data_IF_581222745570
#
_entry.id   IF_581222745570
#
_cell.length_a   1.000
_cell.length_b   1.000
_cell.length_c   1.000
_cell.angle_alpha   90.00
_cell.angle_beta   90.00
_cell.angle_gamma   90.00
#
_symmetry.space_group_name_H-M   'P 1'
#
loop_
_entity.id
_entity.type
_entity.pdbx_description
1 polymer ?
#
# COMPACT_ATOMS: atom_id res chain seq x y z
N UNK A 1 22.22 -12.05 -14.21
CA UNK A 1 21.04 -11.31 -13.73
C UNK A 1 20.48 -10.24 -14.05
N UNK A 2 19.76 -9.97 -14.98
CA UNK A 2 19.68 -8.54 -15.69
C UNK A 2 17.97 -7.80 -14.72
N UNK A 3 18.02 -6.41 -13.68
CA UNK A 3 17.27 -6.29 -13.14
C UNK A 3 16.43 -5.36 -14.15
N UNK A 4 14.84 -5.97 -14.38
CA UNK A 4 14.28 -5.74 -14.99
C UNK A 4 14.22 -3.66 -14.41
N UNK A 5 14.34 -3.15 -15.70
CA UNK A 5 14.16 -1.53 -15.74
C UNK A 5 12.93 -1.33 -15.71
N UNK A 6 12.46 -1.03 -14.33
CA UNK A 6 10.68 -0.40 -14.07
C UNK A 6 10.68 1.01 -15.38
N UNK A 7 9.54 0.05 -16.09
CA UNK A 7 8.72 1.08 -16.96
C UNK A 7 8.56 2.32 -16.30
N UNK A 8 8.88 3.90 -16.29
CA UNK A 8 8.06 4.76 -15.59
C UNK A 8 6.74 4.47 -16.52
N UNK A 9 5.87 4.69 -15.45
CA UNK A 9 4.32 5.26 -16.03
C UNK A 9 4.01 5.92 -17.12
N UNK A 10 3.97 4.99 -18.42
CA UNK A 10 3.43 5.77 -19.38
C UNK A 10 2.40 6.98 -19.31
N UNK A 11 2.79 7.93 -20.56
CA UNK A 11 1.70 9.36 -19.95
C UNK A 11 0.83 8.57 -20.44
N UNK A 12 -0.07 8.90 -19.18
CA UNK A 12 -1.59 9.39 -18.83
C UNK A 12 -1.75 9.86 -20.23
N UNK A 13 -3.37 9.23 -21.23
CA UNK A 13 -3.75 9.34 -21.78
C UNK A 13 -4.35 11.26 -22.10
N UNK A 14 -4.21 11.62 -20.70
CA UNK A 14 -5.25 13.33 -20.64
C UNK A 14 -3.42 13.97 -20.07
N UNK A 15 -2.23 13.24 -19.63
CA UNK A 15 -1.24 14.60 -19.97
C UNK A 15 -0.62 14.10 -20.88
N UNK A 16 -0.46 15.40 -21.87
CA UNK A 16 0.67 15.70 -22.86
C UNK A 16 1.45 16.17 -22.48
N UNK A 17 2.58 16.12 -23.43
CA UNK A 17 4.22 16.33 -22.81
C UNK A 17 4.08 17.84 -22.24
N UNK A 18 3.43 18.78 -22.93
CA UNK A 18 3.42 20.09 -22.06
C UNK A 18 2.70 20.19 -20.73
N UNK A 19 1.56 19.38 -20.70
CA UNK A 19 0.87 19.28 -19.16
C UNK A 19 1.92 18.80 -18.42
N UNK A 20 2.45 17.50 -18.76
CA UNK A 20 3.31 17.06 -17.90
C UNK A 20 4.52 17.63 -17.37
N UNK A 21 5.24 18.80 -18.07
CA UNK A 21 6.72 19.67 -17.83
C UNK A 21 5.50 21.05 -17.08
N UNK A 22 4.56 21.17 -17.07
CA UNK A 22 4.00 21.88 -16.10
C UNK A 22 3.87 21.64 -14.86
N UNK A 23 3.35 20.57 -14.87
CA UNK A 23 2.82 19.80 -13.48
C UNK A 23 4.56 19.42 -12.92
N UNK A 24 5.39 19.39 -13.24
CA UNK A 24 6.99 19.28 -12.78
C UNK A 24 7.10 20.51 -11.73
N UNK A 25 6.70 21.43 -12.68
CA UNK A 25 7.44 22.89 -11.43
C UNK A 25 6.57 23.59 -10.26
N UNK A 26 5.09 22.47 -10.40
CA UNK A 26 4.68 22.46 -9.27
C UNK A 26 5.30 20.97 -8.31
N UNK A 27 5.93 20.34 -8.71
CA UNK A 27 6.55 19.41 -7.44
C UNK A 27 7.38 19.63 -6.04
N UNK A 28 8.18 20.88 -6.35
CA UNK A 28 9.16 21.52 -5.38
C UNK A 28 8.15 21.68 -4.00
N UNK A 29 6.84 22.86 -4.81
CA UNK A 29 5.54 23.54 -3.60
C UNK A 29 5.03 22.43 -3.15
N UNK A 30 4.58 21.35 -3.84
CA UNK A 30 3.75 19.97 -2.96
C UNK A 30 4.43 19.17 -2.21
N UNK A 31 5.70 19.39 -2.43
CA UNK A 31 6.23 18.74 -1.23
C UNK A 31 6.59 19.31 0.21
N UNK A 32 6.90 20.68 -0.64
CA UNK A 32 6.70 21.61 1.28
C UNK A 32 5.42 21.60 1.71
N UNK A 33 4.27 21.37 1.36
CA UNK A 33 3.53 21.10 1.40
C UNK A 33 3.23 19.78 2.55
N UNK A 34 3.32 18.72 1.88
CA UNK A 34 3.26 17.76 2.20
C UNK A 34 4.45 16.93 3.75
N UNK A 35 5.60 17.92 4.03
CA UNK A 35 6.25 17.76 5.31
C UNK A 35 5.95 18.82 6.39
N UNK A 36 4.50 19.64 6.11
CA UNK A 36 3.58 20.19 6.71
C UNK A 36 3.23 19.17 8.28
N UNK A 37 3.02 19.58 9.32
CA UNK A 37 2.27 18.96 10.14
C UNK A 37 0.68 19.33 10.18
N UNK A 38 -0.34 18.32 9.71
CA UNK A 38 -1.55 19.04 9.17
C UNK A 38 -1.60 19.12 7.91
N UNK A 39 -0.87 18.12 7.04
CA UNK A 39 -0.69 17.79 5.57
C UNK A 39 -1.64 18.18 4.46
N UNK A 40 -3.11 17.97 5.21
CA UNK A 40 -4.64 17.49 4.49
C UNK A 40 -4.60 19.30 4.08
N UNK A 41 -4.59 19.72 5.35
CA UNK A 41 -4.76 21.60 4.98
C UNK A 41 -3.60 22.16 4.21
N UNK A 42 -2.20 22.00 4.52
CA UNK A 42 -1.22 21.93 3.56
C UNK A 42 -1.49 21.82 2.14
N UNK A 43 -1.71 21.01 2.05
CA UNK A 43 -2.24 19.99 0.26
C UNK A 43 -3.02 21.37 -0.11
N UNK A 44 -4.03 21.21 0.15
CA UNK A 44 -5.48 21.48 0.08
C UNK A 44 -4.83 23.25 -0.10
N UNK A 45 -4.72 24.18 0.61
CA UNK A 45 -4.12 25.47 0.06
C UNK A 45 -3.17 25.48 -1.33
N UNK A 46 -2.32 24.19 -1.01
CA UNK A 46 -1.44 24.20 -2.41
C UNK A 46 -2.18 24.35 -3.70
N UNK A 47 -3.01 23.35 -3.58
CA UNK A 47 -4.02 23.13 -4.44
C UNK A 47 -4.88 24.07 -5.22
N UNK A 48 -5.37 24.95 -4.19
CA UNK A 48 -6.20 26.31 -4.32
C UNK A 48 -5.19 27.34 -4.94
N UNK A 49 -4.10 27.26 -4.73
CA UNK A 49 -3.34 28.55 -5.50
C UNK A 49 -2.74 27.96 -6.51
N UNK A 50 -2.68 26.60 -6.84
CA UNK A 50 -2.19 26.23 -8.34
C UNK A 50 -3.01 25.66 -9.02
N UNK A 51 -4.12 25.49 -8.91
CA UNK A 51 -5.18 24.94 -9.52
C UNK A 51 -5.35 26.54 -10.98
N UNK A 52 -5.68 27.31 -10.11
CA UNK A 52 -6.14 28.61 -11.20
C UNK A 52 -5.09 29.10 -11.95
N UNK A 53 -3.50 29.07 -11.88
CA UNK A 53 -2.58 28.70 -12.95
C UNK A 53 -2.78 28.05 -13.79
N UNK A 54 -2.95 26.60 -12.93
CA UNK A 54 -3.40 25.90 -14.17
C UNK A 54 -4.17 25.46 -15.79
N UNK A 55 -5.11 26.42 -14.80
CA UNK A 55 -6.23 26.45 -15.77
C UNK A 55 -5.98 28.22 -16.51
N UNK A 56 -5.56 28.27 -16.44
CA UNK A 56 -5.36 29.90 -17.18
C UNK A 56 -4.16 28.67 -18.38
N UNK A 57 -2.80 27.92 -18.38
CA UNK A 57 -2.04 27.27 -19.31
C UNK A 57 -3.13 26.25 -19.84
N UNK A 58 -4.29 25.53 -18.81
CA UNK A 58 -4.84 24.65 -19.63
C UNK A 58 -6.14 24.83 -19.54
N UNK A 59 -7.37 25.80 -20.14
CA UNK A 59 -8.52 26.09 -20.08
C UNK A 59 -9.30 24.67 -19.59
N UNK A 60 -10.55 25.35 -19.01
CA UNK A 60 -11.23 23.89 -18.76
C UNK A 60 -12.28 23.96 -20.32
N UNK A 61 -12.20 22.99 -20.95
CA UNK A 61 -13.22 22.74 -22.16
C UNK A 61 -13.90 21.56 -22.19
N UNK A 62 -14.90 21.99 -22.93
CA UNK A 62 -16.16 20.87 -23.29
C UNK A 62 -16.92 20.12 -21.89
N UNK A 63 -16.27 19.02 -21.74
CA UNK A 63 -17.24 17.89 -20.47
C UNK A 63 -16.33 18.08 -19.33
N UNK A 64 -15.14 18.64 -19.11
CA UNK A 64 -14.57 18.74 -18.44
C UNK A 64 -14.76 19.57 -17.04
N UNK A 65 -14.95 18.97 -15.70
CA UNK A 65 -15.20 19.55 -14.24
C UNK A 65 -13.97 19.91 -13.31
N UNK A 66 -13.89 21.19 -13.04
CA UNK A 66 -12.75 21.72 -12.34
C UNK A 66 -12.52 20.54 -11.14
N UNK A 67 -13.84 20.38 -10.75
CA UNK A 67 -13.57 18.94 -9.48
C UNK A 67 -12.70 18.30 -10.14
N UNK A 68 -13.07 17.39 -10.74
CA UNK A 68 -12.49 16.20 -11.64
C UNK A 68 -10.88 16.24 -11.86
N UNK A 69 -10.25 17.70 -12.49
CA UNK A 69 -9.31 18.04 -12.79
C UNK A 69 -8.61 17.97 -11.19
N UNK A 70 -8.99 19.00 -10.13
CA UNK A 70 -8.63 19.09 -9.16
C UNK A 70 -8.08 17.43 -8.24
N UNK A 71 -9.17 16.49 -8.34
CA UNK A 71 -8.77 14.88 -7.98
C UNK A 71 -7.52 14.39 -8.65
N UNK A 72 -7.61 14.76 -10.27
CA UNK A 72 -6.57 13.83 -10.93
C UNK A 72 -5.21 15.11 -10.72
N UNK A 73 -5.37 16.40 -10.53
CA UNK A 73 -3.60 16.67 -9.76
C UNK A 73 -3.07 16.47 -8.99
N UNK A 74 -4.13 16.49 -7.92
CA UNK A 74 -4.07 15.67 -6.47
C UNK A 74 -3.21 14.59 -6.58
N UNK A 75 -4.02 13.52 -7.30
CA UNK A 75 -3.31 12.14 -7.52
C UNK A 75 -2.56 12.07 -8.12
N UNK A 76 -1.52 13.12 -9.14
CA UNK A 76 -0.88 13.04 -10.17
C UNK A 76 0.37 13.59 -8.67
N UNK A 77 0.10 14.38 -8.55
CA UNK A 77 0.94 15.13 -6.93
C UNK A 77 1.50 13.80 -6.49
N UNK A 78 0.37 12.68 -5.56
CA UNK A 78 0.56 12.06 -4.78
C UNK A 78 1.67 11.01 -4.96
N UNK A 79 1.09 10.58 -6.90
CA UNK A 79 2.11 9.67 -7.27
C UNK A 79 3.57 9.75 -7.73
N UNK A 80 3.73 11.37 -7.56
CA UNK A 80 5.16 12.21 -8.41
C UNK A 80 5.96 12.75 -7.70
N UNK A 81 5.11 13.43 -6.69
CA UNK A 81 5.44 14.17 -5.86
C UNK A 81 6.54 13.88 -4.80
N UNK A 82 6.06 12.38 -4.51
CA UNK A 82 7.01 11.45 -3.90
C UNK A 82 8.37 11.13 -4.96
N UNK A 83 9.35 11.63 -5.44
CA UNK A 83 10.23 10.87 -6.08
C UNK A 83 10.53 9.59 -4.60
N UNK A 84 10.80 8.80 -4.71
CA UNK A 84 11.52 7.91 -4.45
C UNK A 84 12.76 8.19 -3.89
N UNK A 85 13.23 8.81 -3.44
CA UNK A 85 14.54 8.56 -3.26
C UNK A 85 14.95 7.62 -2.38
N UNK A 86 15.59 6.63 -4.00
CA UNK A 86 15.79 5.28 -3.81
C UNK A 86 15.95 5.22 -2.25
N UNK A 87 14.96 3.99 -1.78
CA UNK A 87 15.21 3.59 -0.72
C UNK A 87 16.29 3.19 -0.47
N UNK A 88 17.08 3.74 0.35
CA UNK A 88 18.45 3.35 0.85
C UNK A 88 18.22 1.98 1.65
N UNK A 89 17.79 0.72 0.87
CA UNK A 89 17.50 -0.53 1.70
C UNK A 89 18.06 0.11 2.86
N UNK A 90 17.73 0.03 4.21
CA UNK A 90 18.08 0.12 5.80
C UNK A 90 18.22 -1.28 5.40
N UNK A 91 19.56 -1.62 6.33
CA UNK A 91 19.59 -2.86 6.92
C UNK A 91 18.69 -3.76 7.13
N UNK A 92 17.76 -2.47 8.13
CA UNK A 92 16.38 -2.35 8.73
C UNK A 92 15.47 -3.16 7.79
N UNK A 93 15.05 -2.85 6.75
CA UNK A 93 13.89 -2.69 5.45
C UNK A 93 14.17 -4.45 5.10
N UNK A 94 15.40 -4.91 5.43
CA UNK A 94 16.03 -6.31 5.11
C UNK A 94 15.65 -7.44 5.62
N UNK A 95 15.39 -6.88 7.22
CA UNK A 95 14.24 -7.90 8.22
C UNK A 95 12.90 -7.62 8.57
N UNK A 96 12.48 -8.61 7.92
CA UNK A 96 10.67 -8.76 7.85
C UNK A 96 10.36 -7.57 9.84
N UNK A 97 9.75 -6.22 9.52
CA UNK A 97 9.49 -5.83 10.95
C UNK A 97 9.22 -6.68 11.86
N UNK A 98 9.19 -6.41 13.36
CA UNK A 98 8.70 -7.37 14.40
C UNK A 98 7.21 -6.81 13.88
N UNK A 99 6.26 -7.75 14.22
CA UNK A 99 5.02 -7.59 14.30
C UNK A 99 4.52 -7.05 15.52
N UNK A 100 4.04 -5.75 15.70
CA UNK A 100 3.85 -5.11 16.89
C UNK A 100 2.68 -5.31 17.56
N UNK A 101 1.97 -6.52 17.00
CA UNK A 101 0.85 -6.92 17.97
C UNK A 101 1.35 -7.88 18.75
N UNK A 102 1.29 -8.35 20.15
CA UNK A 102 1.42 -9.32 20.44
C UNK A 102 0.96 -10.34 20.50
N UNK A 103 1.69 -11.66 20.23
CA UNK A 103 0.65 -12.95 19.76
C UNK A 103 -0.61 -13.43 20.56
N UNK A 104 -1.45 -13.91 20.56
CA UNK A 104 -2.31 -14.39 21.47
C UNK A 104 -1.84 -16.06 21.40
N UNK A 105 -2.20 -16.85 22.52
CA UNK A 105 -2.04 -18.00 23.04
C UNK A 105 -2.23 -18.95 21.98
N UNK A 106 -3.13 -19.13 21.18
CA UNK A 106 -3.00 -19.81 19.91
C UNK A 106 -2.75 -19.42 18.66
N UNK A 107 -1.93 -18.16 18.39
CA UNK A 107 -1.08 -17.83 17.79
C UNK A 107 0.83 -18.55 17.74
N UNK A 108 0.63 -18.22 19.03
CA UNK A 108 2.01 -18.83 19.96
C UNK A 108 2.13 -20.45 19.06
N UNK A 109 0.82 -21.36 19.72
CA UNK A 109 0.93 -22.86 19.60
C UNK A 109 1.10 -23.19 18.43
N UNK A 110 0.12 -22.05 17.08
CA UNK A 110 0.87 -22.58 15.93
C UNK A 110 2.42 -22.72 15.56
N UNK A 111 2.37 -21.65 16.29
CA UNK A 111 3.71 -20.92 15.77
C UNK A 111 4.78 -22.63 15.78
N UNK A 112 4.64 -22.66 16.85
CA UNK A 112 5.52 -23.87 18.01
C UNK A 112 5.40 -25.21 17.23
N UNK A 113 4.00 -25.67 17.20
CA UNK A 113 3.89 -26.63 16.56
C UNK A 113 2.76 -26.89 15.40
N UNK A 114 3.04 -26.32 14.44
CA UNK A 114 2.27 -26.50 12.84
C UNK A 114 2.50 -27.51 12.10
N UNK A 115 3.92 -27.92 12.15
CA UNK A 115 4.64 -29.00 11.34
C UNK A 115 4.36 -30.36 12.10
N UNK A 116 4.67 -30.32 13.35
CA UNK A 116 4.55 -31.46 14.02
C UNK A 116 2.49 -31.86 14.92
N UNK A 117 1.67 -30.95 14.54
CA UNK A 117 0.42 -31.36 15.16
C UNK A 117 -0.65 -30.58 13.89
N UNK A 118 -0.44 -29.43 13.43
CA UNK A 118 -1.79 -28.72 13.19
C UNK A 118 -1.33 -29.02 11.49
N UNK A 119 -0.03 -28.85 10.74
CA UNK A 119 -0.41 -29.55 9.52
C UNK A 119 -0.43 -30.85 9.21
N UNK A 120 -0.57 -31.95 9.58
CA UNK A 120 -0.84 -33.50 9.23
C UNK A 120 -2.46 -33.57 9.59
N UNK A 121 -3.19 -32.85 10.55
CA UNK A 121 -5.07 -33.03 10.55
C UNK A 121 -5.16 -31.88 9.46
N UNK A 122 -4.53 -30.78 8.96
CA UNK A 122 -5.06 -30.00 8.29
C UNK A 122 -5.18 -30.37 6.24
N UNK A 123 -4.08 -31.04 5.86
CA UNK A 123 -3.16 -31.94 5.42
C UNK A 123 -4.43 -33.15 4.61
N UNK A 124 -4.79 -33.46 5.48
CA UNK A 124 -6.12 -34.74 5.46
C UNK A 124 -7.58 -33.82 4.84
N UNK A 125 -7.64 -32.87 5.88
CA UNK A 125 -8.95 -31.56 5.91
C UNK A 125 -8.91 -31.24 4.47
N UNK A 126 -7.97 -30.83 4.19
CA UNK A 126 -7.94 -29.71 2.57
C UNK A 126 -7.51 -30.41 1.17
N UNK A 127 -7.87 -31.70 1.55
CA UNK A 127 -8.45 -32.76 0.47
C UNK A 127 -9.34 -32.04 -0.64
N UNK A 128 -9.20 -31.68 -1.96
CA UNK A 128 -10.30 -31.49 -2.49
C UNK A 128 -10.62 -29.81 -2.64
N UNK A 129 -9.85 -28.74 -1.43
CA UNK A 129 -10.22 -28.00 -1.28
C UNK A 129 -9.23 -26.77 -2.06
N UNK A 130 -9.97 -26.35 -2.94
CA UNK A 130 -9.82 -25.44 -4.18
C UNK A 130 -9.21 -23.65 -4.03
N UNK A 131 -9.85 -23.22 -2.73
CA UNK A 131 -9.68 -21.78 -2.27
C UNK A 131 -8.68 -21.49 -1.18
N UNK A 132 -7.57 -20.45 -1.02
CA UNK A 132 -6.40 -20.36 -0.31
C UNK A 132 -7.28 -19.65 1.17
N UNK A 133 -8.96 -19.12 0.95
CA UNK A 133 -9.61 -18.82 1.78
C UNK A 133 -10.19 -19.64 3.37
N UNK A 134 -10.16 -20.82 2.46
CA UNK A 134 -10.90 -22.22 2.83
C UNK A 134 -9.81 -22.94 3.54
N UNK A 135 -8.83 -22.72 2.80
CA UNK A 135 -7.02 -23.50 3.02
C UNK A 135 -7.23 -22.98 4.74
N UNK A 136 -7.24 -21.35 4.74
CA UNK A 136 -6.91 -20.40 5.75
C UNK A 136 -8.28 -20.38 6.81
N UNK A 137 -8.87 -21.16 6.61
CA UNK A 137 -9.84 -21.35 7.72
C UNK A 137 -9.97 -22.65 8.54
N UNK A 138 -10.00 -23.24 7.74
CA UNK A 138 -9.67 -24.59 8.23
C UNK A 138 -8.21 -25.22 9.39
N UNK A 139 -7.30 -23.96 8.90
CA UNK A 139 -5.93 -24.21 9.67
C UNK A 139 -6.73 -23.63 10.73
N UNK A 140 -7.09 -22.12 10.95
CA UNK A 140 -7.68 -21.61 11.85
C UNK A 140 -8.47 -22.72 13.05
N UNK A 141 -9.39 -23.10 12.58
CA UNK A 141 -10.11 -24.29 12.95
C UNK A 141 -9.29 -25.11 13.82
N UNK A 142 -8.76 -25.40 12.77
CA UNK A 142 -7.80 -26.50 13.25
C UNK A 142 -6.67 -26.40 14.79
N UNK A 143 -6.24 -25.36 14.54
CA UNK A 143 -5.49 -24.49 15.69
C UNK A 143 -6.08 -24.27 16.91
N UNK A 144 -7.38 -23.99 16.97
CA UNK A 144 -7.95 -23.69 17.61
C UNK A 144 -8.37 -25.43 18.45
N UNK A 145 -8.73 -26.22 17.54
CA UNK A 145 -9.57 -27.29 18.38
C UNK A 145 -8.42 -28.02 18.95
N UNK A 146 -7.06 -28.07 18.31
CA UNK A 146 -6.17 -28.66 19.15
C UNK A 146 -5.46 -28.13 20.55
N UNK A 147 -5.53 -26.65 20.25
CA UNK A 147 -4.64 -25.75 21.40
C UNK A 147 -6.20 -26.03 22.29
N UNK A 148 -7.33 -26.20 21.91
CA UNK A 148 -8.80 -26.66 22.99
C UNK A 148 -8.27 -28.05 23.16
N UNK A 149 -7.78 -28.72 23.12
CA UNK A 149 -7.48 -30.52 23.58
C UNK A 149 -6.56 -30.32 24.25
N UNK A 150 -5.76 -29.17 24.23
CA UNK A 150 -3.86 -29.56 25.07
C UNK A 150 -4.36 -29.13 26.67
N UNK A 151 -3.65 -29.81 27.12
CA UNK A 151 -3.44 -29.93 28.48
C UNK A 151 -3.25 -28.02 28.94
N UNK A 152 -3.53 -28.01 30.38
CA UNK A 152 -2.92 -26.27 30.20
C UNK A 152 -1.86 -26.29 30.97
N UNK A 153 -0.88 -26.81 30.44
CA UNK A 153 0.57 -26.88 30.57
C UNK A 153 1.30 -26.24 29.67
N UNK A 154 0.62 -26.50 28.69
CA UNK A 154 0.84 -26.23 26.99
C UNK A 154 0.56 -24.89 26.68
N UNK A 155 -0.89 -23.97 27.59
CA UNK A 155 -1.86 -23.22 26.98
C UNK A 155 -1.12 -21.58 28.12
#
# INVERSE_FOLDING_TARGET
MTIPAWKKPGLKPWATPELWAFLETGIPDYRSAQAVKGKTSAIDTFLNDFMPKFWVVHPIAGTRMAASDRMRIKQWFQNHGNKKVETVVRISDIFAKPKTRALKAEEVYSRLYYQDRIKPVVDERKAGVSSRAEVLRIIKDMTKELFNAESPEVR
#
